data_IF_556467792283
#
_entry.id   IF_556467792283
#
_cell.length_a   1.000
_cell.length_b   1.000
_cell.length_c   1.000
_cell.angle_alpha   90.00
_cell.angle_beta   90.00
_cell.angle_gamma   90.00
#
_symmetry.space_group_name_H-M   'P 1'
#
loop_
_entity.id
_entity.type
_entity.pdbx_description
1 polymer ?
#
# COMPACT_ATOMS: atom_id res chain seq x y z
N UNK A 1 5.76 4.48 24.52
CA UNK A 1 4.25 3.72 25.43
C UNK A 1 3.31 3.22 23.87
N UNK A 2 3.60 1.23 23.86
CA UNK A 2 3.01 0.97 22.60
C UNK A 2 1.57 1.38 22.52
N UNK A 3 1.45 2.29 21.72
CA UNK A 3 -0.32 2.50 21.21
C UNK A 3 -0.97 1.24 21.18
N UNK A 4 -1.42 0.73 21.49
CA UNK A 4 -2.21 -0.42 21.29
C UNK A 4 -3.16 -0.12 20.29
N UNK A 5 -3.40 -0.48 18.69
CA UNK A 5 -4.40 -0.55 18.08
C UNK A 5 -5.94 -1.40 18.61
N UNK A 6 -6.50 0.02 18.96
CA UNK A 6 -7.81 -0.48 19.23
C UNK A 6 -8.92 -0.58 17.91
N UNK A 7 -9.35 -1.96 17.82
CA UNK A 7 -10.37 -2.41 16.73
C UNK A 7 -11.76 -1.25 17.07
N UNK A 8 -11.89 -0.25 15.90
CA UNK A 8 -12.89 -0.11 15.48
C UNK A 8 -14.69 -0.42 15.98
N UNK A 9 -15.37 -0.51 16.58
CA UNK A 9 -16.94 -0.80 16.82
C UNK A 9 -18.21 -0.46 16.04
N UNK A 10 -18.40 -1.23 15.10
CA UNK A 10 -19.24 -0.35 14.40
C UNK A 10 -20.43 -0.98 14.51
N UNK A 11 -21.90 -0.73 14.46
CA UNK A 11 -22.69 -1.24 14.40
C UNK A 11 -23.32 -1.90 13.56
N UNK A 12 -23.08 -1.61 12.45
CA UNK A 12 -23.08 -2.58 11.01
C UNK A 12 -21.50 -3.06 10.66
N UNK A 13 -21.45 -4.07 9.88
CA UNK A 13 -20.10 -4.87 9.90
C UNK A 13 -19.99 -4.05 8.42
N UNK A 14 -20.74 -3.79 7.46
CA UNK A 14 -19.93 -2.79 6.31
C UNK A 14 -19.58 -1.74 6.42
N UNK A 15 -19.82 -0.72 7.72
CA UNK A 15 -18.74 0.21 7.98
C UNK A 15 -17.25 -0.13 7.75
N UNK A 16 -17.16 -1.15 8.32
CA UNK A 16 -15.37 -1.77 8.20
C UNK A 16 -14.51 -1.75 7.27
N UNK A 17 -15.83 -1.47 6.17
CA UNK A 17 -15.35 -1.37 4.12
C UNK A 17 -15.48 0.18 3.71
N UNK A 18 -15.79 0.59 4.46
CA UNK A 18 -16.20 2.23 4.13
C UNK A 18 -15.62 3.29 4.43
N UNK A 19 -15.85 4.27 4.38
CA UNK A 19 -15.19 5.85 4.23
C UNK A 19 -13.45 6.11 3.53
N UNK A 20 -13.32 5.52 2.51
CA UNK A 20 -11.93 5.29 1.38
C UNK A 20 -11.10 4.16 2.22
N UNK A 21 -9.63 4.34 1.91
CA UNK A 21 -8.57 3.52 1.82
C UNK A 21 -6.93 4.30 1.84
N UNK A 22 -6.51 3.55 2.87
CA UNK A 22 -5.05 4.06 3.07
C UNK A 22 -4.49 2.84 2.10
N UNK A 23 -3.83 3.31 1.11
CA UNK A 23 -3.04 2.67 0.07
C UNK A 23 -1.53 2.49 -0.24
N UNK A 24 -1.10 1.31 -0.04
CA UNK A 24 0.25 1.01 -0.89
C UNK A 24 0.20 0.90 -2.38
N UNK A 25 0.43 1.73 -2.98
CA UNK A 25 0.65 1.61 -4.97
C UNK A 25 1.62 1.50 -5.07
N UNK A 26 2.12 0.27 -5.50
CA UNK A 26 3.48 -0.21 -6.24
C UNK A 26 2.94 -0.27 -7.53
N UNK A 27 3.93 0.61 -9.13
CA UNK A 27 3.64 0.30 -10.29
C UNK A 27 5.43 -0.16 -10.91
N UNK A 28 5.28 -0.92 -11.69
CA UNK A 28 6.23 -1.36 -12.16
C UNK A 28 6.28 -1.47 -13.71
N UNK A 29 7.49 -1.55 -14.30
CA UNK A 29 7.70 -1.75 -15.46
C UNK A 29 6.72 -3.34 -15.95
N UNK A 30 7.45 -3.57 -17.15
CA UNK A 30 6.64 -5.01 -17.59
C UNK A 30 6.96 -6.27 -16.65
N UNK A 31 5.88 -6.61 -15.89
CA UNK A 31 6.22 -7.99 -15.44
C UNK A 31 5.76 -9.13 -16.11
N UNK A 32 7.04 -10.26 -16.10
CA UNK A 32 6.32 -11.71 -17.09
C UNK A 32 5.56 -12.18 -15.79
N UNK A 33 4.98 -13.33 -16.29
CA UNK A 33 4.36 -14.57 -15.54
C UNK A 33 4.84 -15.12 -13.99
N UNK A 34 6.53 -15.26 -14.40
CA UNK A 34 7.12 -15.58 -12.94
C UNK A 34 7.51 -14.43 -12.04
N UNK A 35 7.18 -13.39 -12.57
CA UNK A 35 7.43 -12.51 -11.78
C UNK A 35 6.32 -11.84 -11.19
N UNK A 36 4.97 -11.92 -11.88
CA UNK A 36 4.20 -11.84 -11.16
C UNK A 36 3.81 -12.50 -9.40
N UNK A 37 4.32 -14.03 -10.28
CA UNK A 37 4.38 -15.09 -9.28
C UNK A 37 4.90 -15.09 -7.68
N UNK A 38 6.10 -14.46 -8.31
CA UNK A 38 7.11 -14.04 -6.98
C UNK A 38 6.65 -13.07 -6.52
N UNK A 39 5.98 -11.95 -7.32
CA UNK A 39 5.85 -10.61 -6.40
C UNK A 39 4.53 -11.11 -5.40
N UNK A 40 3.42 -11.85 -5.72
CA UNK A 40 2.14 -12.14 -5.10
C UNK A 40 2.74 -13.21 -3.89
N UNK A 41 3.56 -14.14 -4.00
CA UNK A 41 4.12 -15.17 -3.41
C UNK A 41 4.53 -14.79 -1.85
N UNK A 42 5.90 -13.41 -2.55
CA UNK A 42 6.38 -12.76 -1.79
C UNK A 42 5.65 -11.66 -0.71
N UNK A 43 4.95 -11.54 -0.94
CA UNK A 43 3.58 -10.74 -0.22
C UNK A 43 2.67 -11.40 0.73
N UNK A 44 2.49 -12.48 0.14
CA UNK A 44 1.88 -13.73 0.86
C UNK A 44 2.66 -13.89 2.14
N UNK A 45 3.65 -14.36 1.55
CA UNK A 45 4.37 -14.64 2.97
C UNK A 45 5.09 -13.48 4.04
N UNK A 46 4.77 -12.85 3.34
CA UNK A 46 5.37 -11.43 4.69
C UNK A 46 4.81 -12.08 6.11
N UNK A 47 5.50 -11.38 7.40
CA UNK A 47 5.10 -12.56 8.78
C UNK A 47 4.16 -11.42 8.90
N UNK A 48 3.06 -12.04 9.85
CA UNK A 48 1.77 -11.13 10.06
C UNK A 48 0.60 -11.15 8.96
N UNK A 49 0.89 -11.13 7.75
CA UNK A 49 0.33 -11.14 6.55
C UNK A 49 -0.78 -12.73 6.61
N UNK A 50 -1.84 -12.80 6.27
CA UNK A 50 -2.85 -13.52 6.30
C UNK A 50 -3.87 -14.10 5.15
N UNK A 51 -3.49 -14.96 4.37
CA UNK A 51 -4.69 -15.15 2.71
C UNK A 51 -3.93 -15.86 1.93
N UNK A 52 -4.36 -15.92 1.07
CA UNK A 52 -5.76 -15.38 0.59
C UNK A 52 -6.67 -15.35 0.82
N UNK A 53 -8.02 -14.88 1.30
CA UNK A 53 -8.89 -14.89 1.40
C UNK A 53 -10.20 -14.85 0.84
N UNK A 54 -11.59 -15.94 0.45
CA UNK A 54 -12.66 -15.85 -0.72
C UNK A 54 -13.28 -14.66 -0.21
N UNK A 55 -13.60 -14.31 0.92
CA UNK A 55 -13.99 -13.26 1.36
C UNK A 55 -13.26 -12.24 2.30
N UNK A 56 -14.09 -10.90 2.37
CA UNK A 56 -13.75 -9.93 2.91
C UNK A 56 -14.01 -10.13 4.78
N UNK A 57 -12.72 -9.72 5.09
CA UNK A 57 -12.85 -10.02 7.00
C UNK A 57 -13.38 -8.82 7.20
N UNK A 58 -14.19 -9.25 8.88
CA UNK A 58 -15.04 -8.05 8.98
C UNK A 58 -14.42 -8.57 11.07
N UNK A 59 -13.97 -7.63 11.60
CA UNK A 59 -13.73 -7.97 12.77
C UNK A 59 -15.04 -8.23 13.60
N UNK A 60 -14.64 -9.87 14.84
CA UNK A 60 -15.48 -10.14 15.17
C UNK A 60 -16.16 -11.17 14.80
N UNK A 61 -16.01 -11.08 13.46
CA UNK A 61 -16.21 -12.68 12.78
C UNK A 61 -15.36 -13.83 12.64
N UNK A 62 -15.72 -14.85 12.16
CA UNK A 62 -14.95 -16.34 11.58
C UNK A 62 -13.90 -15.60 10.54
N UNK A 63 -13.05 -15.99 10.35
CA UNK A 63 -11.96 -15.76 9.08
C UNK A 63 -12.73 -16.82 7.86
N UNK A 64 -12.64 -16.52 7.08
CA UNK A 64 -13.57 -17.06 5.72
C UNK A 64 -12.13 -18.47 5.35
N UNK A 65 -12.72 -18.96 4.05
CA UNK A 65 -11.71 -20.24 3.70
C UNK A 65 -10.88 -19.64 2.86
N UNK A 66 -9.37 -20.19 3.19
CA UNK A 66 -8.46 -19.59 2.59
C UNK A 66 -8.29 -20.24 1.19
N UNK A 67 -8.30 -19.15 -0.09
CA UNK A 67 -8.00 -19.82 -1.77
C UNK A 67 -6.57 -19.62 -1.82
N UNK A 68 -6.87 -20.46 -3.29
CA UNK A 68 -5.23 -19.81 -3.73
C UNK A 68 -4.82 -19.00 -4.26
N UNK A 69 -3.70 -18.27 -4.76
CA UNK A 69 -2.96 -17.44 -4.98
C UNK A 69 -3.23 -17.05 -6.42
N UNK A 70 -4.62 -16.44 -6.25
CA UNK A 70 -4.30 -15.95 -8.13
C UNK A 70 -3.27 -15.14 -8.38
N UNK A 71 -3.19 -14.92 -10.11
CA UNK A 71 -2.05 -14.11 -10.52
C UNK A 71 -2.71 -13.24 -11.99
N UNK A 72 -2.63 -12.25 -12.40
CA UNK A 72 -3.02 -11.77 -13.19
C UNK A 72 -2.69 -11.93 -14.41
N UNK A 73 -3.85 -12.61 -15.63
CA UNK A 73 -3.61 -12.24 -16.74
C UNK A 73 -3.63 -11.16 -17.43
N UNK A 74 -3.08 -11.39 -18.54
CA UNK A 74 -2.78 -10.23 -19.32
C UNK A 74 -3.62 -9.21 -19.68
N UNK A 75 -3.78 -7.64 -19.41
CA UNK A 75 -4.91 -7.11 -19.46
C UNK A 75 -6.05 -7.19 -18.52
N UNK A 76 -5.64 -8.34 -17.54
CA UNK A 76 -6.77 -8.24 -16.02
C UNK A 76 -6.37 -7.54 -14.95
N UNK A 77 -7.34 -7.03 -14.35
CA UNK A 77 -7.23 -6.51 -12.48
C UNK A 77 -8.12 -7.81 -12.07
N UNK A 78 -7.21 -8.17 -10.60
CA UNK A 78 -8.21 -8.46 -10.14
C UNK A 78 -7.91 -8.86 -8.75
N UNK A 79 -8.59 -8.89 -7.63
CA UNK A 79 -8.13 -8.46 -5.98
C UNK A 79 -8.61 -10.00 -5.24
N UNK A 80 -7.85 -9.79 -4.31
CA UNK A 80 -8.12 -10.96 -3.04
C UNK A 80 -7.65 -10.15 -1.92
N UNK A 81 -8.76 -11.15 -1.27
CA UNK A 81 -8.88 -10.25 0.59
C UNK A 81 -7.46 -10.89 1.62
N UNK A 82 -6.82 -10.02 2.32
CA UNK A 82 -6.30 -10.70 3.51
C UNK A 82 -6.12 -10.10 4.55
N UNK A 83 -5.43 -10.49 5.76
CA UNK A 83 -5.95 -9.93 7.07
C UNK A 83 -4.29 -9.74 7.41
N UNK A 84 -4.11 -8.80 8.10
CA UNK A 84 -2.91 -8.18 8.75
C UNK A 84 -2.92 -8.41 10.25
N UNK A 85 -2.59 -9.30 11.26
CA UNK A 85 -2.11 -9.14 12.51
C UNK A 85 -1.14 -8.03 12.83
N UNK A 86 -1.48 -6.88 13.76
CA UNK A 86 -0.79 -6.39 14.57
C UNK A 86 -1.15 -6.08 15.95
N UNK A 87 -0.15 -6.94 16.58
CA UNK A 87 -0.26 -7.23 17.88
C UNK A 87 -1.15 -8.67 17.90
N UNK A 88 -2.09 -7.95 18.37
CA UNK A 88 -3.31 -9.11 18.80
C UNK A 88 -4.66 -8.58 18.18
N UNK A 89 -4.63 -7.67 16.80
CA UNK A 89 -5.10 -6.85 16.27
C UNK A 89 -5.26 -7.72 15.12
N UNK A 90 -6.46 -7.73 14.27
CA UNK A 90 -6.98 -8.64 12.88
C UNK A 90 -6.74 -7.75 12.05
N UNK A 91 -6.77 -7.28 11.22
CA UNK A 91 -7.57 -5.90 10.15
C UNK A 91 -7.62 -6.54 9.05
N UNK A 92 -8.64 -6.60 8.26
CA UNK A 92 -8.91 -6.72 6.68
C UNK A 92 -8.17 -5.77 5.49
N UNK A 93 -7.78 -6.24 4.78
CA UNK A 93 -7.03 -5.38 3.39
C UNK A 93 -7.54 -6.44 2.22
N UNK A 94 -7.89 -5.13 1.22
CA UNK A 94 -7.59 -5.76 -0.29
C UNK A 94 -6.49 -5.82 -1.23
N UNK A 95 -6.43 -6.76 -1.44
CA UNK A 95 -4.60 -6.74 -2.82
C UNK A 95 -5.51 -6.31 -4.11
N UNK A 96 -5.00 -5.51 -4.61
CA UNK A 96 -5.29 -5.60 -6.11
C UNK A 96 -3.86 -5.75 -6.98
N UNK A 97 -4.14 -6.09 -7.83
CA UNK A 97 -3.07 -6.38 -8.75
C UNK A 97 -3.76 -6.57 -10.53
N UNK A 98 -3.19 -5.37 -11.18
CA UNK A 98 -2.99 -4.97 -12.48
C UNK A 98 -2.11 -5.10 -13.29
N UNK A 99 -2.83 -6.03 -14.29
CA UNK A 99 -1.67 -6.44 -15.62
C UNK A 99 -2.31 -5.81 -16.73
N UNK A 100 -1.86 -4.46 -17.04
CA UNK A 100 -2.24 -4.08 -18.23
C UNK A 100 -1.36 -3.43 -19.08
N UNK A 101 -1.56 -2.32 -20.20
CA UNK A 101 0.11 -1.70 -20.52
C UNK A 101 0.91 -0.81 -19.48
N UNK A 102 0.66 -1.24 -18.20
CA UNK A 102 1.03 -0.99 -16.64
C UNK A 102 0.76 -1.95 -15.94
N UNK A 103 1.86 -2.19 -14.90
CA UNK A 103 2.00 -3.23 -13.56
C UNK A 103 1.44 -2.49 -12.66
N UNK A 104 0.40 -3.23 -11.82
CA UNK A 104 0.19 -2.38 -10.59
C UNK A 104 0.16 -3.22 -9.91
N UNK A 105 0.55 -3.37 -7.95
CA UNK A 105 0.06 -3.68 -7.30
C UNK A 105 -0.06 -2.90 -6.49
N UNK A 106 -1.50 -2.97 -5.54
CA UNK A 106 -2.00 -2.23 -4.66
C UNK A 106 -2.33 -3.08 -3.56
N UNK A 107 -2.16 -2.17 -1.88
CA UNK A 107 -2.84 -2.90 -0.63
C UNK A 107 -4.00 -2.06 -0.57
N UNK A 108 -4.74 -2.39 -0.20
CA UNK A 108 -5.85 -1.14 0.12
C UNK A 108 -6.38 -1.95 1.61
N UNK A 109 -6.22 -0.84 3.08
CA UNK A 109 -6.76 -0.80 4.17
C UNK A 109 -7.91 0.06 4.02
N UNK A 110 -8.76 -0.40 4.42
CA UNK A 110 -9.87 0.55 4.62
C UNK A 110 -10.32 1.02 6.14
N UNK A 111 -10.42 2.19 5.92
CA UNK A 111 -10.43 3.27 6.80
C UNK A 111 -11.49 2.99 7.87
N UNK A 112 -12.53 2.27 7.49
CA UNK A 112 -13.13 1.63 8.91
C UNK A 112 -12.75 0.43 9.95
N UNK A 113 -11.47 0.48 9.00
CA UNK A 113 -10.51 -0.82 9.87
C UNK A 113 -9.45 -0.33 10.95
N UNK A 114 -9.31 0.82 10.64
CA UNK A 114 -8.57 1.91 11.62
C UNK A 114 -8.67 2.61 12.53
N UNK A 115 -9.88 3.29 11.58
CA UNK A 115 -10.22 4.72 12.25
C UNK A 115 -11.10 4.06 13.47
N UNK A 116 -11.27 4.47 14.12
CA UNK A 116 -12.08 4.66 15.82
C UNK A 116 -12.68 5.95 15.84
N UNK A 117 -13.56 5.89 16.92
CA UNK A 117 -14.85 7.08 17.25
C UNK A 117 -13.86 8.55 17.44
N UNK A 118 -12.69 7.82 18.47
CA UNK A 118 -11.70 8.46 19.49
C UNK A 118 -10.81 9.40 18.12
N UNK A 119 -10.26 8.16 17.02
CA UNK A 119 -9.45 9.46 15.55
C UNK A 119 -10.62 10.36 15.06
N UNK A 120 -11.74 10.24 14.92
CA UNK A 120 -12.79 10.79 14.13
C UNK A 120 -12.73 12.58 15.31
N UNK A 121 -12.66 12.38 16.85
CA UNK A 121 -12.50 13.05 17.57
C UNK A 121 -11.45 13.68 17.98
N UNK A 122 -10.43 13.04 17.81
CA UNK A 122 -9.12 13.57 18.14
C UNK A 122 -8.08 13.27 17.26
N UNK A 123 -7.46 14.75 16.46
CA UNK A 123 -6.44 14.97 15.29
C UNK A 123 -5.30 14.37 15.61
N UNK A 124 -4.84 14.60 17.64
CA UNK A 124 -3.30 13.81 17.40
C UNK A 124 -3.79 11.84 17.08
N UNK A 125 -4.62 11.53 17.24
CA UNK A 125 -5.11 9.88 17.24
C UNK A 125 -4.90 9.88 15.68
N UNK A 126 -5.87 10.66 15.22
CA UNK A 126 -5.58 10.42 13.87
C UNK A 126 -3.90 10.32 12.99
N UNK A 127 -3.31 11.20 13.59
CA UNK A 127 -1.90 11.50 13.09
C UNK A 127 -1.64 10.12 13.42
N UNK A 128 -1.45 9.48 14.23
CA UNK A 128 -0.66 8.46 14.59
C UNK A 128 -1.31 6.96 14.22
N UNK A 129 -2.74 6.90 14.11
CA UNK A 129 -3.08 5.56 13.47
C UNK A 129 -2.66 5.96 11.59
N UNK A 130 -2.35 7.32 11.21
CA UNK A 130 -1.74 7.34 9.72
C UNK A 130 -0.34 7.18 9.88
N UNK A 131 0.40 7.27 10.63
CA UNK A 131 2.11 7.69 10.82
C UNK A 131 2.06 5.25 10.76
N UNK A 132 1.39 4.81 11.96
CA UNK A 132 2.08 3.56 12.03
C UNK A 132 1.03 2.43 10.36
N UNK A 133 0.43 3.16 10.12
CA UNK A 133 -0.20 2.51 8.41
C UNK A 133 0.55 3.01 7.81
N UNK A 134 1.61 4.66 7.28
CA UNK A 134 2.58 4.70 6.88
C UNK A 134 3.75 3.52 6.89
N UNK A 135 4.36 3.27 8.26
CA UNK A 135 5.53 2.55 8.95
C UNK A 135 5.14 1.03 8.56
N UNK A 136 3.71 0.66 8.61
CA UNK A 136 3.75 -0.66 7.76
C UNK A 136 4.03 -1.11 6.64
N UNK A 137 3.21 -0.02 5.75
CA UNK A 137 3.34 0.21 3.84
C UNK A 137 5.13 0.35 4.45
N UNK A 138 5.67 1.21 4.64
CA UNK A 138 7.47 1.06 4.23
C UNK A 138 7.72 0.10 4.82
N UNK A 139 7.34 -0.76 5.73
CA UNK A 139 8.04 -2.41 5.37
C UNK A 139 7.40 -2.96 4.88
N UNK A 140 6.38 -3.23 4.35
CA UNK A 140 6.09 -4.00 3.09
C UNK A 140 6.62 -3.76 1.94
N UNK A 141 6.54 -2.31 1.54
CA UNK A 141 6.98 -1.96 0.44
C UNK A 141 8.46 -2.47 0.09
N UNK A 142 9.70 -1.94 1.24
CA UNK A 142 10.67 -2.65 1.09
C UNK A 142 10.81 -4.26 0.78
N UNK A 143 9.73 -5.20 1.88
CA UNK A 143 10.12 -6.51 1.45
C UNK A 143 9.41 -7.09 0.02
N UNK A 144 8.84 -5.95 -0.94
CA UNK A 144 8.79 -6.23 -1.68
C UNK A 144 9.50 -6.13 -3.24
N UNK A 145 10.50 -4.65 -2.70
CA UNK A 145 11.22 -4.16 -3.70
C UNK A 145 12.32 -5.35 -3.45
N UNK A 146 12.83 -6.04 -2.38
CA UNK A 146 13.92 -7.34 -2.82
C UNK A 146 13.44 -8.16 -2.82
N UNK A 147 11.76 -8.63 -3.45
CA UNK A 147 11.61 -9.87 -4.18
C UNK A 147 11.47 -9.63 -5.52
N UNK A 148 10.70 -8.44 -5.75
CA UNK A 148 10.57 -7.71 -6.85
C UNK A 148 10.84 -6.13 -7.10
N UNK A 149 11.48 -5.63 -7.42
CA UNK A 149 12.01 -3.98 -8.12
C UNK A 149 11.05 -3.22 -8.57
N UNK A 150 10.04 -2.11 -7.62
CA UNK A 150 9.16 -1.52 -8.56
C UNK A 150 9.92 -0.48 -8.73
N UNK A 151 8.89 0.59 -9.55
CA UNK A 151 9.81 1.86 -9.94
C UNK A 151 9.57 2.92 -9.42
N UNK A 152 8.23 2.90 -8.71
CA UNK A 152 7.74 4.03 -7.50
C UNK A 152 6.80 3.14 -7.07
N UNK A 153 6.73 3.56 -5.59
CA UNK A 153 6.09 3.22 -4.45
C UNK A 153 5.54 4.08 -3.94
N UNK A 154 3.97 4.16 -3.44
CA UNK A 154 3.44 6.09 -2.84
C UNK A 154 2.16 5.31 -1.64
N UNK A 155 2.22 6.05 -1.15
CA UNK A 155 1.21 5.91 0.17
C UNK A 155 0.54 7.17 -0.02
N UNK A 156 -0.65 6.92 -0.17
CA UNK A 156 -2.01 7.86 0.21
C UNK A 156 -3.23 7.13 0.27
N UNK A 157 -4.24 8.35 0.63
CA UNK A 157 -5.65 7.61 0.98
C UNK A 157 -6.22 8.01 0.00
N UNK A 158 -6.88 6.61 -0.58
CA UNK A 158 -8.08 6.79 -1.86
C UNK A 158 -6.74 7.63 -3.01
N UNK A 159 -5.69 6.70 -2.95
CA UNK A 159 -4.45 6.86 -4.22
C UNK A 159 -4.33 6.37 -5.89
N UNK A 160 -3.49 6.29 -6.29
CA UNK A 160 -3.18 5.49 -7.52
C UNK A 160 -1.82 5.16 -7.29
N UNK A 161 -1.79 4.66 -8.65
CA UNK A 161 -0.50 3.69 -9.08
C UNK A 161 0.05 5.23 -9.64
N UNK A 162 0.90 6.01 -9.55
CA UNK A 162 1.68 7.13 -10.33
C UNK A 162 2.53 5.88 -11.73
N UNK A 163 3.00 6.70 -12.92
CA UNK A 163 3.90 5.86 -13.85
C UNK A 163 4.67 6.95 -14.13
N UNK A 164 6.36 6.57 -14.72
CA UNK A 164 7.05 7.82 -14.65
C UNK A 164 7.06 8.61 -15.36
N UNK A 165 6.22 8.10 -16.80
CA UNK A 165 6.11 8.33 -17.90
C UNK A 165 4.81 9.59 -18.00
N UNK A 166 3.86 8.91 -17.05
CA UNK A 166 2.85 10.14 -16.87
C UNK A 166 3.07 11.05 -16.36
N UNK A 167 4.24 11.09 -14.83
CA UNK A 167 4.32 12.33 -13.96
C UNK A 167 5.38 12.97 -15.01
N UNK A 168 6.11 12.50 -16.01
CA UNK A 168 6.70 13.20 -16.99
C UNK A 168 6.61 13.96 -17.78
N UNK A 169 4.88 13.95 -18.34
CA UNK A 169 4.32 14.01 -19.14
C UNK A 169 3.25 15.67 -18.60
N UNK A 170 2.84 15.27 -17.28
CA UNK A 170 1.87 16.21 -16.63
C UNK A 170 2.95 16.57 -15.07
N UNK A 171 3.20 18.26 -15.27
CA UNK A 171 3.98 18.83 -14.72
C UNK A 171 3.29 19.13 -13.52
N UNK A 172 1.99 19.43 -13.49
CA UNK A 172 0.62 19.39 -12.17
C UNK A 172 0.93 18.43 -11.30
N UNK A 173 0.66 17.14 -11.84
CA UNK A 173 0.94 16.00 -11.40
C UNK A 173 1.80 15.62 -10.60
N UNK A 174 3.28 15.91 -11.23
CA UNK A 174 4.54 15.56 -10.63
C UNK A 174 4.45 16.53 -9.34
N UNK A 175 4.70 17.92 -9.74
CA UNK A 175 4.44 18.87 -8.58
C UNK A 175 4.06 18.22 -7.32
N UNK A 176 2.35 17.86 -7.32
CA UNK A 176 1.69 17.10 -6.75
C UNK A 176 2.37 16.20 -5.79
N UNK A 177 2.81 14.94 -6.65
CA UNK A 177 3.08 13.64 -6.17
C UNK A 177 4.89 14.02 -5.76
N UNK A 178 5.19 14.68 -5.27
CA UNK A 178 6.53 15.27 -5.01
C UNK A 178 5.90 15.86 -3.58
N UNK A 179 4.79 16.69 -3.23
CA UNK A 179 4.62 17.56 -2.66
C UNK A 179 4.01 16.97 -1.28
N UNK A 180 3.18 15.66 -2.04
CA UNK A 180 2.65 14.82 -1.03
C UNK A 180 3.69 13.80 -0.20
N UNK A 181 4.73 13.75 -0.83
CA UNK A 181 5.56 12.90 -0.06
C UNK A 181 5.32 11.70 -0.18
N UNK A 182 5.82 10.80 0.59
CA UNK A 182 5.62 9.46 0.56
C UNK A 182 5.29 8.34 0.04
N UNK A 183 6.48 8.61 -0.85
CA UNK A 183 7.10 7.97 -2.19
C UNK A 183 8.10 7.47 -2.10
N UNK A 184 8.39 6.28 -2.98
CA UNK A 184 9.77 5.93 -3.19
C UNK A 184 9.90 5.55 -4.56
N UNK A 185 10.65 6.21 -5.01
CA UNK A 185 11.07 5.98 -6.93
C UNK A 185 12.66 5.32 -6.88
N UNK A 186 12.61 5.01 -7.94
CA UNK A 186 14.23 4.36 -8.31
C UNK A 186 15.49 5.81 -8.72
N UNK A 187 16.43 5.81 -8.60
CA UNK A 187 17.40 6.90 -9.19
C UNK A 187 17.59 7.14 -10.63
N UNK A 188 16.70 6.09 -11.34
CA UNK A 188 16.17 6.02 -12.74
C UNK A 188 15.20 6.96 -13.17
N UNK A 189 14.40 6.77 -12.32
CA UNK A 189 12.60 7.45 -12.47
C UNK A 189 12.70 9.20 -12.11
N UNK A 190 13.59 9.00 -10.77
CA UNK A 190 13.98 10.39 -10.49
C UNK A 190 14.91 11.41 -11.44
N UNK A 191 15.93 11.14 -11.74
CA UNK A 191 16.57 11.43 -12.84
C UNK A 191 15.95 11.84 -14.30
N UNK A 192 14.98 10.78 -14.83
CA UNK A 192 13.60 11.51 -15.86
C UNK A 192 12.63 12.22 -15.35
N UNK A 193 12.33 12.32 -14.19
CA UNK A 193 11.79 13.72 -13.72
C UNK A 193 12.29 14.94 -12.93
N UNK A 194 13.45 14.80 -13.50
CA UNK A 194 14.18 16.25 -13.20
C UNK A 194 14.51 16.54 -12.37
N UNK A 195 14.40 15.18 -11.22
CA UNK A 195 15.14 15.58 -9.78
C UNK A 195 16.68 14.60 -9.81
N UNK A 196 17.08 15.42 -8.58
CA UNK A 196 18.78 15.05 -8.47
C UNK A 196 18.19 13.16 -7.01
N UNK A 197 19.04 12.67 -7.24
CA UNK A 197 18.39 11.28 -5.82
C UNK A 197 19.08 11.53 -4.55
N UNK A 198 19.85 12.44 -4.66
CA UNK A 198 20.82 12.92 -3.71
C UNK A 198 19.85 14.26 -2.73
N UNK A 199 18.75 14.36 -2.87
CA UNK A 199 17.60 14.94 -2.37
C UNK A 199 16.76 14.40 -1.50
N UNK A 200 17.33 12.93 -1.85
CA UNK A 200 16.08 11.55 -1.26
C UNK A 200 16.74 10.86 -0.30
N UNK A 201 16.08 10.10 0.92
CA UNK A 201 16.87 9.17 1.26
C UNK A 201 17.13 7.94 0.56
N UNK A 202 18.17 7.56 0.74
CA UNK A 202 18.33 5.87 0.28
C UNK A 202 17.69 4.80 1.19
N UNK A 203 17.26 4.25 0.66
CA UNK A 203 16.71 2.78 1.64
C UNK A 203 17.05 1.79 1.38
N UNK A 204 17.45 1.79 -0.37
CA UNK A 204 17.94 0.10 -0.87
C UNK A 204 18.63 0.79 -2.04
N UNK A 205 19.46 -0.48 -2.75
CA UNK A 205 20.27 -0.50 -3.78
C UNK A 205 19.39 0.27 -4.80
N UNK A 206 19.54 1.29 -5.28
CA UNK A 206 18.95 2.17 -6.49
C UNK A 206 17.51 2.59 -6.02
N UNK A 207 16.60 2.38 -4.86
CA UNK A 207 15.89 2.92 -4.41
C UNK A 207 16.00 4.21 -3.18
N UNK A 208 15.07 4.99 -3.39
CA UNK A 208 15.21 6.56 -2.88
C UNK A 208 13.57 6.58 -2.08
N UNK A 209 13.68 7.28 -0.96
CA UNK A 209 12.43 7.60 -0.32
C UNK A 209 12.42 8.75 -0.36
N UNK A 210 11.03 9.42 -0.32
CA UNK A 210 11.11 10.93 0.42
C UNK A 210 9.88 10.66 1.81
N UNK A 211 10.08 11.03 2.51
CA UNK A 211 8.82 11.09 3.70
C UNK A 211 7.78 11.74 3.38
N UNK A 212 6.77 11.89 4.19
CA UNK A 212 5.29 12.81 4.16
C UNK A 212 6.17 14.04 4.32
N UNK A 213 5.38 14.73 3.82
CA UNK A 213 5.86 16.30 3.36
C UNK A 213 6.57 16.84 4.70
N UNK A 214 7.93 16.98 4.45
CA UNK A 214 8.14 18.31 5.30
C UNK A 214 7.88 20.01 4.00
N UNK A 215 6.22 19.75 4.48
CA UNK A 215 5.67 21.08 4.01
C UNK A 215 5.30 21.69 5.08
N UNK A 216 6.78 22.17 5.61
CA UNK A 216 6.87 23.27 6.74
C UNK A 216 8.05 23.10 7.23
#
# INVERSE_FOLDING_TARGET
>A
MSTRIQIPTHADPREFWSGGTYELNLSFDTLRDNQWSRLLESFWSIDGVFGPYEDRYTPGQAESARTKIRYPAPTDTYSQYGIVSVDEVHLGFEVLATRSIFEGFSVHLPAGMVVTTAALENPKVAARVREAVEDAYRFVALRMYEAMPFVIGSFDFNGECYLVDELAADTAAREKFFLSGNCFIQDTALRKLGRDPDDFEQVANGLRWLPAGRGE
#
